data_IF_124368029962
#
_entry.id   IF_124368029962
#
_cell.length_a   1.000
_cell.length_b   1.000
_cell.length_c   1.000
_cell.angle_alpha   90.00
_cell.angle_beta   90.00
_cell.angle_gamma   90.00
#
_symmetry.space_group_name_H-M   'P 1'
#
loop_
_entity.id
_entity.type
_entity.pdbx_description
1 polymer ?
#
# COMPACT_ATOMS: atom_id res chain seq x y z
N UNK A 1 5.96 -16.34 0.45
CA UNK A 1 6.75 -16.38 -0.95
C UNK A 1 7.68 -15.35 -0.59
N UNK A 2 8.90 -15.61 -0.48
CA UNK A 2 9.92 -14.85 -0.36
C UNK A 2 10.75 -14.26 -1.48
N UNK A 3 10.84 -13.16 -1.82
CA UNK A 3 10.98 -12.10 -3.05
C UNK A 3 12.61 -12.37 -2.72
N UNK A 4 13.40 -13.54 -2.89
CA UNK A 4 15.13 -13.31 -2.73
C UNK A 4 15.39 -13.35 -4.04
N UNK A 5 15.89 -12.38 -4.45
CA UNK A 5 17.10 -12.12 -5.60
C UNK A 5 17.88 -13.85 -5.62
N UNK A 6 17.95 -14.82 -6.15
CA UNK A 6 18.57 -16.07 -6.43
C UNK A 6 19.99 -15.76 -6.79
N UNK A 7 20.56 -14.53 -6.47
CA UNK A 7 21.90 -13.97 -7.06
C UNK A 7 22.88 -13.50 -5.59
N UNK A 8 23.88 -14.21 -5.26
CA UNK A 8 24.36 -13.82 -4.11
C UNK A 8 24.53 -12.12 -4.29
N UNK A 9 24.22 -11.28 -4.08
CA UNK A 9 24.05 -9.65 -4.01
C UNK A 9 24.42 -8.95 -2.67
N UNK A 10 25.21 -8.49 -2.41
CA UNK A 10 25.37 -7.64 -1.43
C UNK A 10 24.11 -7.06 -1.02
N UNK A 11 22.87 -6.99 -1.10
CA UNK A 11 21.81 -6.41 -0.91
C UNK A 11 21.03 -7.86 -1.00
N UNK A 12 20.30 -8.22 0.28
CA UNK A 12 19.02 -9.19 -0.15
C UNK A 12 17.87 -8.54 0.05
N UNK A 13 17.05 -8.35 -0.90
CA UNK A 13 15.95 -7.73 -1.14
C UNK A 13 14.55 -9.13 -0.28
N UNK A 14 14.59 -8.73 0.56
CA UNK A 14 13.61 -9.76 0.99
C UNK A 14 12.41 -8.53 1.83
N UNK A 15 11.28 -9.18 0.88
CA UNK A 15 10.07 -8.09 2.39
C UNK A 15 9.30 -9.23 2.88
N UNK A 16 9.08 -8.81 3.60
CA UNK A 16 8.93 -9.18 4.46
C UNK A 16 6.90 -9.16 4.93
N UNK A 17 6.71 -8.62 3.49
CA UNK A 17 5.12 -8.08 3.06
C UNK A 17 4.90 -8.40 1.76
N UNK A 18 4.06 -9.17 1.57
CA UNK A 18 3.59 -9.60 -0.05
C UNK A 18 2.30 -9.61 -0.12
N UNK A 19 1.25 -9.07 0.68
CA UNK A 19 -0.06 -9.10 0.83
C UNK A 19 -0.48 -8.10 -0.07
N UNK A 20 -0.12 -6.79 -0.33
CA UNK A 20 -0.44 -6.21 -1.37
C UNK A 20 -0.49 -6.78 -2.53
N UNK A 21 0.83 -7.10 -2.87
CA UNK A 21 1.30 -8.06 -4.12
C UNK A 21 0.41 -8.88 -4.26
N UNK A 22 -0.53 -9.66 -3.46
CA UNK A 22 -1.25 -10.62 -3.75
C UNK A 22 -2.96 -9.89 -4.18
N UNK A 23 -3.03 -8.67 -3.06
CA UNK A 23 -4.19 -8.28 -2.99
C UNK A 23 -4.55 -7.53 -4.95
N UNK A 24 -3.07 -7.37 -5.32
CA UNK A 24 -3.01 -6.37 -7.07
C UNK A 24 -3.32 -8.06 -7.48
N UNK A 25 -2.59 -8.64 -7.60
CA UNK A 25 -2.50 -10.14 -8.47
C UNK A 25 -4.29 -10.60 -8.48
N UNK A 26 -4.85 -10.96 -7.65
CA UNK A 26 -6.03 -11.25 -7.48
C UNK A 26 -6.82 -10.20 -7.87
N UNK A 27 -6.80 -9.17 -7.84
CA UNK A 27 -7.51 -7.95 -8.64
C UNK A 27 -7.25 -8.04 -10.52
N UNK A 28 -6.40 -8.35 -10.39
CA UNK A 28 -6.07 -8.16 -12.10
C UNK A 28 -6.15 -9.56 -12.89
N UNK A 29 -6.54 -10.63 -11.71
CA UNK A 29 -6.75 -11.89 -12.37
C UNK A 29 -8.12 -11.76 -12.74
N UNK A 30 -8.94 -11.79 -11.56
CA UNK A 30 -10.27 -10.79 -11.44
C UNK A 30 -10.63 -10.04 -12.77
N UNK A 31 -9.93 -9.22 -13.25
CA UNK A 31 -10.31 -7.93 -14.33
C UNK A 31 -10.12 -8.80 -15.82
N UNK A 32 -9.32 -9.68 -15.75
CA UNK A 32 -9.10 -10.57 -17.06
C UNK A 32 -9.96 -12.08 -17.20
N UNK A 33 -10.57 -12.56 -16.12
CA UNK A 33 -10.82 -13.84 -16.41
C UNK A 33 -12.68 -13.44 -15.74
N UNK A 34 -12.72 -12.81 -14.88
CA UNK A 34 -14.84 -12.59 -14.22
C UNK A 34 -14.90 -13.19 -13.68
N UNK A 35 -13.59 -14.26 -12.83
CA UNK A 35 -14.06 -15.07 -11.78
C UNK A 35 -14.17 -14.17 -10.65
N UNK A 36 -15.21 -14.54 -9.77
CA UNK A 36 -15.48 -14.36 -8.61
C UNK A 36 -14.70 -14.63 -7.30
N UNK A 37 -14.19 -15.73 -7.87
CA UNK A 37 -13.57 -16.31 -7.06
C UNK A 37 -11.89 -15.05 -6.64
N UNK A 38 -11.67 -14.81 -7.73
CA UNK A 38 -10.22 -13.63 -7.38
C UNK A 38 -10.58 -12.13 -6.94
N UNK A 39 -11.91 -12.22 -7.26
CA UNK A 39 -12.66 -10.84 -6.63
C UNK A 39 -12.75 -11.08 -5.44
N UNK A 40 -13.12 -12.16 -4.84
CA UNK A 40 -13.11 -12.41 -3.12
C UNK A 40 -11.92 -12.61 -2.39
N UNK A 41 -10.63 -12.96 -3.18
CA UNK A 41 -9.37 -13.40 -2.84
C UNK A 41 -9.01 -11.84 -2.94
N UNK A 42 -9.01 -11.03 -3.57
CA UNK A 42 -8.44 -9.65 -3.89
C UNK A 42 -8.42 -9.03 -2.35
N UNK A 43 -10.08 -8.89 -1.99
CA UNK A 43 -10.84 -8.35 -0.92
C UNK A 43 -10.26 -8.92 0.34
N UNK A 44 -10.02 -9.82 0.55
CA UNK A 44 -9.44 -10.27 1.77
C UNK A 44 -8.14 -10.40 1.70
N UNK A 45 -7.00 -10.60 0.86
CA UNK A 45 -5.45 -10.12 1.01
C UNK A 45 -5.86 -8.36 1.28
N UNK A 46 -6.71 -7.39 0.69
CA UNK A 46 -6.64 -6.00 1.21
C UNK A 46 -6.86 -5.92 2.29
N UNK A 47 -8.04 -6.37 3.07
CA UNK A 47 -7.84 -6.49 4.64
C UNK A 47 -7.25 -7.19 5.24
N UNK A 48 -6.46 -7.70 5.53
CA UNK A 48 -5.11 -8.05 6.16
C UNK A 48 -4.26 -6.94 5.83
N UNK A 49 -4.10 -6.14 5.26
CA UNK A 49 -3.15 -4.92 4.96
C UNK A 49 -4.09 -3.35 4.66
N UNK A 50 -5.44 -3.00 5.67
CA UNK A 50 -5.81 -2.51 5.20
C UNK A 50 -5.53 -0.48 5.12
N UNK A 51 -4.20 -0.53 5.55
CA UNK A 51 -3.55 0.65 5.48
C UNK A 51 -1.44 0.06 5.42
N UNK A 52 -1.55 1.02 3.89
CA UNK A 52 -0.16 0.78 3.89
C UNK A 52 0.66 0.75 4.69
N UNK A 53 1.84 -0.06 5.01
CA UNK A 53 2.75 0.07 6.19
C UNK A 53 3.07 1.09 6.87
N UNK A 54 4.16 1.64 6.08
CA UNK A 54 4.70 2.81 6.13
C UNK A 54 3.76 4.03 6.67
N UNK A 55 3.10 4.03 6.23
CA UNK A 55 1.84 4.55 6.48
C UNK A 55 1.42 5.09 7.94
N UNK A 56 1.10 3.29 8.48
CA UNK A 56 0.86 3.08 9.49
C UNK A 56 1.52 2.93 10.66
N UNK A 57 2.67 2.93 10.75
CA UNK A 57 3.69 2.83 11.39
C UNK A 57 4.47 4.21 11.88
N UNK A 58 5.76 4.59 12.45
CA UNK A 58 6.26 5.33 12.79
C UNK A 58 7.77 5.15 11.98
N UNK A 59 7.95 4.20 11.23
CA UNK A 59 9.07 4.18 10.79
C UNK A 59 9.08 3.54 9.59
N UNK A 60 9.51 3.35 8.60
CA UNK A 60 9.77 2.39 7.39
C UNK A 60 10.70 1.58 6.88
N UNK A 61 10.80 0.40 6.78
CA UNK A 61 12.42 -0.38 6.31
C UNK A 61 12.06 -0.74 4.94
N UNK A 62 12.91 0.44 4.71
CA UNK A 62 13.32 0.46 2.79
C UNK A 62 12.89 -0.60 1.86
N UNK A 63 13.59 -1.25 2.27
CA UNK A 63 13.36 -2.91 1.58
C UNK A 63 12.40 -4.32 1.84
N UNK A 64 11.92 -3.51 3.02
CA UNK A 64 10.67 -4.29 3.78
C UNK A 64 9.44 -4.24 3.44
N UNK A 65 8.92 -2.88 2.86
CA UNK A 65 7.30 -2.79 2.71
C UNK A 65 7.14 -1.72 1.44
N UNK A 66 7.89 -2.24 0.24
CA UNK A 66 6.88 -2.37 -0.85
C UNK A 66 5.45 -2.99 -1.80
N UNK A 67 5.02 -2.68 -2.47
CA UNK A 67 5.37 -0.74 -2.53
C UNK A 67 4.81 -0.17 -1.57
N UNK A 68 5.55 1.22 -1.93
CA UNK A 68 5.37 2.49 -0.88
C UNK A 68 3.53 2.98 -0.93
N UNK A 69 2.92 2.57 -2.30
CA UNK A 69 1.43 2.71 -2.50
C UNK A 69 0.69 1.49 -2.49
N UNK A 70 -0.19 1.26 -2.28
CA UNK A 70 -0.77 -0.14 -2.37
C UNK A 70 -1.91 0.83 -3.36
N UNK A 71 -1.67 -0.23 -4.47
CA UNK A 71 -2.20 0.15 -5.78
C UNK A 71 -3.52 -0.51 -5.92
N UNK A 72 -3.51 -2.03 -5.30
CA UNK A 72 -4.73 -2.77 -5.01
C UNK A 72 -5.65 -2.10 -4.23
N UNK A 73 -5.55 -1.49 -3.37
CA UNK A 73 -6.63 -0.77 -2.47
C UNK A 73 -7.35 0.30 -3.49
N UNK A 74 -6.57 1.16 -4.27
CA UNK A 74 -7.34 2.52 -5.07
C UNK A 74 -7.77 1.66 -6.09
N UNK A 75 -7.25 0.26 -6.96
CA UNK A 75 -8.07 -0.42 -8.02
C UNK A 75 -9.85 -0.93 -7.56
N UNK A 76 -9.49 -0.91 -6.31
CA UNK A 76 -10.88 -2.21 -5.29
C UNK A 76 -11.53 -1.20 -5.05
N UNK A 77 -11.65 0.46 -4.35
CA UNK A 77 -11.86 1.17 -4.33
C UNK A 77 -12.54 1.95 -5.29
N UNK A 78 -12.04 2.16 -6.52
CA UNK A 78 -12.48 2.25 -7.38
C UNK A 78 -13.60 1.40 -8.66
N UNK A 79 -13.46 0.27 -8.57
CA UNK A 79 -13.97 -0.87 -9.69
C UNK A 79 -15.01 -1.65 -8.93
N UNK A 80 -15.15 -2.10 -7.61
CA UNK A 80 -15.82 -3.26 -6.81
C UNK A 80 -17.20 -2.63 -6.36
N UNK A 81 -17.51 -1.09 -6.44
CA UNK A 81 -18.73 -0.70 -5.91
C UNK A 81 -19.08 -0.95 -4.21
N UNK A 82 -20.26 -0.08 -4.24
CA UNK A 82 -20.99 -0.56 -2.79
C UNK A 82 -20.06 -0.12 -1.95
N UNK A 83 -20.24 -1.32 -0.79
CA UNK A 83 -20.12 -1.15 -0.02
C UNK A 83 -18.33 -1.50 0.37
N UNK A 84 -17.68 -2.01 -0.54
CA UNK A 84 -16.37 -2.57 -0.71
C UNK A 84 -15.62 -1.47 -1.01
N UNK A 85 -16.32 -0.60 -1.82
CA UNK A 85 -15.19 0.66 -2.52
C UNK A 85 -15.54 1.52 -1.19
N UNK A 86 -16.61 1.71 -0.33
CA UNK A 86 -16.28 2.87 0.46
C UNK A 86 -15.46 1.75 1.55
N UNK A 87 -15.41 0.99 1.80
CA UNK A 87 -14.51 0.63 3.05
C UNK A 87 -13.10 1.05 2.43
N UNK A 88 -12.63 0.59 1.04
CA UNK A 88 -10.91 1.28 0.95
C UNK A 88 -11.06 2.33 0.54
N UNK A 89 -11.64 3.24 -0.04
CA UNK A 89 -12.05 4.57 0.08
C UNK A 89 -11.23 4.78 1.54
N UNK A 90 -12.14 4.65 2.67
CA UNK A 90 -11.85 4.86 4.02
C UNK A 90 -10.39 4.47 4.50
N UNK A 91 -10.10 3.06 4.04
CA UNK A 91 -8.59 2.64 4.22
C UNK A 91 -7.35 3.79 3.87
N UNK A 92 -7.48 3.80 2.73
CA UNK A 92 -6.77 4.77 1.78
C UNK A 92 -6.85 6.64 2.82
N UNK A 93 -7.88 6.64 2.92
CA UNK A 93 -8.12 8.19 3.77
C UNK A 93 -7.23 7.86 5.23
N UNK A 94 -7.40 6.56 5.87
CA UNK A 94 -6.83 6.78 6.85
C UNK A 94 -5.41 6.79 7.03
N UNK A 95 -4.46 6.18 5.89
CA UNK A 95 -3.14 6.10 5.96
C UNK A 95 -2.74 7.44 5.86
N UNK A 96 -3.33 8.62 4.81
CA UNK A 96 -3.34 9.90 4.43
C UNK A 96 -3.26 10.42 6.11
N UNK A 97 -4.54 10.18 6.72
CA UNK A 97 -4.72 11.09 7.89
C UNK A 97 -3.48 10.48 9.13
N UNK A 98 -3.18 9.38 8.98
CA UNK A 98 -1.72 8.59 9.84
C UNK A 98 -0.35 9.85 9.54
N UNK A 99 -0.37 9.83 8.16
CA UNK A 99 1.29 10.69 7.82
C UNK A 99 1.01 12.30 8.15
N UNK A 100 -0.54 12.55 8.10
CA UNK A 100 -0.83 14.07 8.36
C UNK A 100 -0.60 14.27 10.05
N UNK A 101 -1.41 13.51 10.14
CA UNK A 101 -1.21 13.56 12.14
C UNK A 101 0.48 13.67 12.61
N UNK A 102 1.42 12.38 12.12
CA UNK A 102 2.72 12.64 12.57
C UNK A 102 3.14 14.13 11.93
N UNK A 103 2.53 14.79 11.14
CA UNK A 103 3.10 15.74 10.26
C UNK A 103 3.25 16.93 11.26
N UNK A 104 1.83 17.04 12.05
CA UNK A 104 1.57 17.92 12.63
C UNK A 104 2.22 19.18 13.65
N UNK A 105 3.35 18.24 14.73
CA UNK A 105 4.12 18.80 15.58
C UNK A 105 5.57 19.15 14.83
N UNK A 106 5.35 18.54 13.86
CA UNK A 106 6.82 19.35 12.80
C UNK A 106 6.74 20.88 12.45
N UNK A 107 7.73 21.19 12.13
CA UNK A 107 7.95 23.09 11.83
C UNK A 107 7.42 23.10 9.83
N UNK A 108 7.33 21.81 9.33
CA UNK A 108 7.71 21.80 8.23
C UNK A 108 6.01 20.94 7.82
N UNK A 109 5.05 20.59 8.61
CA UNK A 109 4.10 19.80 8.36
C UNK A 109 4.46 18.87 7.69
N UNK A 110 5.47 17.85 8.35
CA UNK A 110 6.17 16.14 7.28
C UNK A 110 6.18 15.30 8.05
N UNK A 111 5.35 14.60 7.79
CA UNK A 111 5.02 13.13 8.24
C UNK A 111 5.65 12.04 7.81
N UNK A 112 6.26 12.13 7.20
CA UNK A 112 6.98 11.31 6.25
C UNK A 112 8.23 10.67 7.06
N UNK A 113 8.50 9.34 7.28
CA UNK A 113 9.63 8.39 7.79
C UNK A 113 11.16 9.17 7.23
N UNK A 114 11.86 10.40 8.36
CA UNK A 114 13.26 10.50 7.67
C UNK A 114 14.63 9.08 7.51
N UNK A 115 14.07 8.72 6.61
CA UNK A 115 15.20 7.60 6.32
C UNK A 115 15.51 7.83 5.00
N UNK A 116 16.59 6.65 4.56
CA UNK A 116 17.33 6.48 2.84
C UNK A 116 15.95 6.34 2.30
N UNK A 117 16.04 7.32 0.89
CA UNK A 117 14.92 6.93 0.05
C UNK A 117 13.02 7.59 0.75
N UNK A 118 13.67 8.68 1.71
CA UNK A 118 12.08 9.40 1.77
C UNK A 118 11.58 10.00 0.97
N UNK A 119 12.08 10.69 -0.31
CA UNK A 119 11.65 11.54 -1.18
C UNK A 119 10.55 10.01 -2.20
N UNK A 120 11.10 8.32 -2.13
CA UNK A 120 10.62 8.16 -2.79
C UNK A 120 8.73 7.84 -1.58
N UNK A 121 8.79 7.70 -0.89
CA UNK A 121 7.65 7.78 0.27
C UNK A 121 6.91 9.31 0.08
N UNK A 122 7.84 10.42 0.31
CA UNK A 122 6.79 11.79 -0.34
C UNK A 122 6.20 12.22 -1.83
N UNK A 123 6.88 11.06 -2.50
CA UNK A 123 6.12 11.03 -3.88
C UNK A 123 4.59 10.08 -3.50
N UNK A 124 4.90 8.84 -3.20
CA UNK A 124 3.99 7.50 -2.60
C UNK A 124 2.97 8.66 -2.25
N UNK A 125 3.10 9.34 -0.98
CA UNK A 125 2.50 9.58 -0.41
C UNK A 125 1.36 10.96 -1.76
N UNK A 126 2.08 11.93 -1.94
CA UNK A 126 1.59 12.30 -2.83
C UNK A 126 0.65 11.77 -3.92
N UNK A 127 1.30 10.69 -4.51
CA UNK A 127 0.44 9.96 -5.73
C UNK A 127 -1.16 9.56 -4.56
N UNK A 128 -1.14 8.93 -3.66
CA UNK A 128 -1.78 8.21 -2.84
C UNK A 128 -2.72 9.84 -2.36
N UNK A 129 -2.66 10.64 -2.41
CA UNK A 129 -3.36 11.83 -2.42
C UNK A 129 -4.37 12.66 -3.47
N UNK A 130 -3.08 12.31 -4.35
CA UNK A 130 -4.08 12.65 -5.91
C UNK A 130 -5.19 11.72 -6.45
N UNK A 131 -4.95 10.04 -6.44
CA UNK A 131 -5.48 9.19 -6.08
C UNK A 131 -7.23 9.26 -5.26
N UNK A 132 -7.37 9.61 -4.07
CA UNK A 132 -7.95 9.71 -3.24
C UNK A 132 -9.08 10.94 -3.53
N UNK A 133 -8.35 12.12 -4.21
CA UNK A 133 -9.33 13.17 -4.36
C UNK A 133 -10.50 12.38 -5.50
#
# INVERSE_FOLDING_TARGET
MCQTASVVSPYIYEEDNWVDDMELAAYEMFRRTGDKKYRTEAIEYARREPVTPWMGADSARHYQWYPFMNMGHYRIARNFGGKVSAEFIRNMRSGIQRVYERGKDHPFMFGIPGIWCSNNLTTAMLTQCILYR
#
